data_IF_122351598573
#
_entry.id   IF_122351598573
#
_cell.length_a   1.000
_cell.length_b   1.000
_cell.length_c   1.000
_cell.angle_alpha   90.00
_cell.angle_beta   90.00
_cell.angle_gamma   90.00
#
_symmetry.space_group_name_H-M   'P 1'
#
loop_
_entity.id
_entity.type
_entity.pdbx_description
1 polymer ?
#
# COMPACT_ATOMS: atom_id res chain seq x y z
N UNK A 1 -1.93 -49.67 17.79
CA UNK A 1 -0.53 -48.96 16.50
C UNK A 1 -1.23 -48.37 15.53
N UNK A 2 -0.88 -46.75 15.55
CA UNK A 2 -0.62 -46.19 14.63
C UNK A 2 -1.83 -45.11 14.53
N UNK A 3 -1.95 -44.21 15.41
CA UNK A 3 -2.63 -42.70 14.27
C UNK A 3 -2.36 -42.03 13.63
N UNK A 4 -2.72 -41.86 12.20
CA UNK A 4 -2.01 -41.14 10.93
C UNK A 4 -1.91 -39.62 11.57
N UNK A 5 -1.01 -38.84 11.89
CA UNK A 5 -0.90 -37.39 12.01
C UNK A 5 -1.14 -36.33 10.56
N UNK A 6 -2.33 -35.92 10.01
CA UNK A 6 -2.60 -35.15 9.17
C UNK A 6 -1.68 -34.21 9.15
N UNK A 7 -0.54 -33.79 8.14
CA UNK A 7 0.02 -33.03 7.55
C UNK A 7 -0.46 -31.49 7.55
N UNK A 8 -0.43 -30.81 8.33
CA UNK A 8 -0.51 -29.29 8.66
C UNK A 8 0.43 -28.74 7.27
N UNK A 9 -0.43 -27.82 6.85
CA UNK A 9 -0.18 -27.47 5.02
C UNK A 9 0.56 -26.02 5.72
N UNK A 10 1.65 -26.20 6.18
CA UNK A 10 2.34 -24.29 6.31
C UNK A 10 2.63 -24.15 5.13
N UNK A 11 2.00 -22.81 5.30
CA UNK A 11 1.72 -21.86 3.77
C UNK A 11 3.42 -21.54 3.86
N UNK A 12 4.53 -21.13 2.61
CA UNK A 12 5.31 -20.96 2.62
C UNK A 12 5.83 -19.62 3.10
N UNK A 13 6.68 -19.25 3.72
CA UNK A 13 7.29 -17.82 4.29
C UNK A 13 6.62 -16.99 3.11
N UNK A 14 6.53 -15.77 3.29
CA UNK A 14 6.11 -14.60 2.82
C UNK A 14 7.59 -14.00 2.24
N UNK A 15 7.54 -14.12 0.74
CA UNK A 15 9.33 -13.24 0.81
C UNK A 15 9.57 -12.22 1.54
N UNK A 16 10.64 -11.32 1.17
CA UNK A 16 10.64 -10.16 1.96
C UNK A 16 10.40 -9.15 0.92
N UNK A 17 9.95 -7.73 0.93
CA UNK A 17 9.47 -6.30 0.25
C UNK A 17 10.55 -6.80 -0.73
N UNK A 18 10.33 -6.33 -2.29
CA UNK A 18 11.63 -6.42 -3.17
C UNK A 18 12.27 -5.11 -2.84
N UNK A 19 13.80 -5.16 -2.52
CA UNK A 19 14.59 -3.87 -2.30
C UNK A 19 14.09 -2.65 -3.48
N UNK A 20 14.02 -2.85 -4.60
CA UNK A 20 13.32 -2.27 -5.94
C UNK A 20 12.09 -1.51 -4.86
N UNK A 21 10.91 -2.38 -4.66
CA UNK A 21 9.92 -1.69 -3.93
C UNK A 21 10.35 -0.96 -3.07
N UNK A 22 10.97 -1.56 -2.34
CA UNK A 22 11.55 -0.32 -0.91
C UNK A 22 12.13 1.08 -1.39
N UNK A 23 12.50 0.52 -2.50
CA UNK A 23 13.43 2.05 -3.21
C UNK A 23 12.64 3.50 -3.58
N UNK A 24 12.02 2.65 -4.26
CA UNK A 24 10.72 2.79 -5.34
C UNK A 24 10.27 4.02 -3.97
N UNK A 25 9.45 3.48 -3.28
CA UNK A 25 8.90 3.90 -1.99
C UNK A 25 9.20 5.12 -1.45
N UNK A 26 11.01 4.82 -1.11
CA UNK A 26 11.46 6.16 -0.36
C UNK A 26 11.68 6.87 -1.19
N UNK A 27 11.79 6.79 -2.77
CA UNK A 27 11.97 7.80 -3.99
C UNK A 27 10.78 8.64 -3.71
N UNK A 28 9.37 8.52 -4.09
CA UNK A 28 8.39 8.73 -4.13
C UNK A 28 8.19 9.15 -2.77
N UNK A 29 8.54 8.85 -1.42
CA UNK A 29 8.26 10.20 -0.23
C UNK A 29 9.16 10.85 -0.13
N UNK A 30 10.09 11.20 -0.81
CA UNK A 30 11.49 11.59 -0.52
C UNK A 30 11.05 13.01 -1.84
N UNK A 31 10.59 12.89 -2.61
CA UNK A 31 10.11 13.79 -3.59
C UNK A 31 8.77 14.62 -3.65
N UNK A 32 7.77 14.11 -3.02
CA UNK A 32 7.03 14.54 -2.54
C UNK A 32 7.06 15.63 -1.22
N UNK A 33 7.66 15.37 -0.32
CA UNK A 33 7.87 16.05 0.55
C UNK A 33 9.06 17.55 -0.01
N UNK A 34 10.18 16.60 -0.86
CA UNK A 34 10.65 18.53 -1.15
C UNK A 34 9.58 18.87 -2.39
N UNK A 35 8.80 18.30 -3.26
CA UNK A 35 7.77 19.25 -4.26
C UNK A 35 6.51 19.82 -3.60
N UNK A 36 6.10 19.17 -2.20
CA UNK A 36 4.74 19.71 -1.34
C UNK A 36 5.64 19.68 -0.02
N UNK A 37 6.14 20.85 0.18
CA UNK A 37 6.56 20.95 1.59
C UNK A 37 5.17 21.15 2.41
N UNK A 38 4.46 22.17 2.41
CA UNK A 38 2.88 22.49 3.15
C UNK A 38 2.01 20.75 2.89
N UNK A 39 2.61 19.75 2.36
CA UNK A 39 1.91 18.38 2.68
C UNK A 39 2.58 17.41 3.13
N UNK A 40 3.69 17.94 3.56
CA UNK A 40 4.86 16.42 3.99
C UNK A 40 4.87 15.77 5.26
N UNK A 41 3.42 16.16 6.48
CA UNK A 41 2.73 15.60 7.18
C UNK A 41 1.78 14.77 6.40
N UNK A 42 0.92 14.98 5.07
CA UNK A 42 0.11 14.28 4.98
C UNK A 42 0.03 12.88 4.61
N UNK A 43 1.35 12.93 3.63
CA UNK A 43 2.08 11.91 3.41
C UNK A 43 2.68 11.03 4.42
N UNK A 44 2.13 9.52 4.48
CA UNK A 44 2.96 8.51 5.30
C UNK A 44 2.68 7.18 5.05
N UNK A 45 3.78 6.42 5.37
CA UNK A 45 3.62 5.07 5.19
C UNK A 45 2.83 4.35 6.21
N UNK A 46 2.12 3.24 6.37
CA UNK A 46 1.30 2.26 6.35
C UNK A 46 2.23 1.08 6.45
N UNK A 47 3.19 0.69 7.43
CA UNK A 47 4.20 -0.76 7.40
C UNK A 47 3.37 -2.04 7.97
N UNK A 48 2.39 -2.34 6.72
CA UNK A 48 1.53 -3.94 7.16
C UNK A 48 2.68 -4.55 6.16
N UNK A 49 3.44 -4.44 5.41
CA UNK A 49 4.06 -5.58 4.68
C UNK A 49 5.47 -6.22 5.37
N UNK A 50 5.58 -5.65 6.47
CA UNK A 50 7.21 -5.90 7.11
C UNK A 50 6.73 -7.38 7.70
N UNK A 51 8.08 -7.95 7.07
CA UNK A 51 8.96 -8.82 8.35
C UNK A 51 8.28 -8.73 9.97
N UNK A 52 8.32 -9.74 10.59
CA UNK A 52 7.87 -9.86 11.73
C UNK A 52 7.51 -11.15 12.21
N UNK A 53 8.23 -11.12 13.66
CA UNK A 53 7.96 -13.13 13.95
C UNK A 53 6.16 -13.00 14.16
N UNK A 54 6.05 -14.40 14.67
CA UNK A 54 4.69 -14.84 14.93
C UNK A 54 4.02 -13.86 15.95
N UNK A 55 4.58 -14.14 16.98
CA UNK A 55 4.21 -13.13 17.80
C UNK A 55 4.10 -11.91 18.13
N UNK A 56 4.91 -11.15 17.13
CA UNK A 56 4.33 -9.55 17.26
C UNK A 56 3.25 -9.71 15.88
N UNK A 57 3.32 -10.48 14.88
CA UNK A 57 2.66 -10.26 13.77
C UNK A 57 0.93 -10.77 14.74
N UNK A 58 0.65 -11.43 15.78
CA UNK A 58 -0.48 -11.62 16.42
C UNK A 58 -0.61 -10.58 17.08
N UNK A 59 0.40 -9.81 18.05
CA UNK A 59 -0.70 -8.69 18.59
C UNK A 59 -0.60 -7.64 17.91
N UNK A 60 0.10 -7.06 16.65
CA UNK A 60 -0.48 -6.53 15.63
C UNK A 60 -1.55 -6.46 14.92
N UNK A 61 -2.46 -7.91 14.99
CA UNK A 61 -3.32 -8.17 14.18
C UNK A 61 -4.81 -7.71 15.39
N UNK A 62 -4.19 -7.92 16.97
CA UNK A 62 -5.08 -8.05 17.67
C UNK A 62 -5.15 -6.19 18.06
N UNK A 63 -4.10 -5.42 17.57
CA UNK A 63 -3.95 -4.08 17.37
C UNK A 63 -5.25 -3.41 16.48
N UNK A 64 -5.17 -4.03 15.39
CA UNK A 64 -6.12 -3.60 14.23
C UNK A 64 -5.32 -3.85 13.24
N UNK A 65 -4.03 -4.45 12.61
CA UNK A 65 -3.11 -4.90 11.57
C UNK A 65 -4.21 -5.79 10.78
N UNK A 66 -4.71 -4.78 9.44
CA UNK A 66 -5.55 -5.52 8.41
C UNK A 66 -4.55 -5.96 7.01
N UNK A 67 -4.66 -7.26 6.68
CA UNK A 67 -3.93 -7.63 5.52
C UNK A 67 -4.12 -6.96 4.13
N UNK A 68 -3.76 -6.44 3.48
CA UNK A 68 -4.04 -5.95 2.46
C UNK A 68 -3.99 -4.29 2.34
N UNK A 69 -3.89 -3.98 3.65
CA UNK A 69 -3.71 -2.44 3.32
C UNK A 69 -2.37 -1.75 2.59
N UNK A 70 -2.91 -0.89 2.03
CA UNK A 70 -1.68 -0.15 0.75
C UNK A 70 -0.59 0.39 1.68
N UNK A 71 0.41 0.46 0.64
CA UNK A 71 1.69 0.97 1.55
C UNK A 71 1.45 2.41 1.98
N UNK A 72 1.27 3.74 1.11
CA UNK A 72 1.29 5.01 1.60
C UNK A 72 -0.29 5.40 1.57
N UNK A 73 -0.30 6.26 2.50
CA UNK A 73 -1.71 7.48 2.67
C UNK A 73 -1.20 8.59 2.64
N UNK A 74 -1.97 9.87 1.29
CA UNK A 74 -1.85 11.15 1.28
C UNK A 74 -3.42 11.45 1.65
N UNK A 75 -3.25 12.49 2.80
CA UNK A 75 -4.26 12.80 3.88
C UNK A 75 -4.67 14.33 3.61
N UNK A 76 -5.08 14.70 2.23
CA UNK A 76 -5.47 15.64 1.37
C UNK A 76 -6.48 15.34 0.69
N UNK A 77 -7.91 16.20 1.22
CA UNK A 77 -8.90 15.89 0.49
C UNK A 77 -9.26 17.01 -0.97
N UNK A 78 -9.42 16.10 -2.06
CA UNK A 78 -9.27 16.79 -3.01
C UNK A 78 -10.93 16.90 -3.69
N UNK A 79 -11.19 17.28 -3.95
CA UNK A 79 -13.03 17.80 -4.45
C UNK A 79 -13.60 16.73 -3.59
N UNK A 80 -14.37 15.69 -4.34
CA UNK A 80 -15.06 14.45 -3.43
C UNK A 80 -13.87 13.54 -3.06
N UNK A 81 -12.95 13.22 -2.67
CA UNK A 81 -12.68 12.46 -2.94
C UNK A 81 -11.91 12.77 -1.24
N UNK A 82 -11.73 11.60 -0.05
CA UNK A 82 -11.19 12.26 1.26
C UNK A 82 -9.98 11.68 1.13
N UNK A 83 -8.87 11.41 0.52
CA UNK A 83 -7.36 11.09 0.11
C UNK A 83 -7.09 10.10 -1.02
N UNK A 84 -5.93 10.19 -1.22
CA UNK A 84 -5.16 9.11 -2.18
C UNK A 84 -4.55 8.06 -1.29
N UNK A 85 -4.51 6.56 -1.49
CA UNK A 85 -3.68 5.70 -1.26
C UNK A 85 -3.21 5.02 -2.32
N UNK A 86 -1.86 4.67 -1.66
CA UNK A 86 -0.79 4.01 -2.93
C UNK A 86 -0.64 2.80 -2.38
N UNK A 87 -0.30 1.61 -3.33
CA UNK A 87 0.40 0.84 -3.62
C UNK A 87 1.77 0.99 -4.23
N UNK A 88 2.95 0.61 -3.52
CA UNK A 88 4.14 0.40 -4.86
C UNK A 88 4.57 -1.35 -5.31
N UNK A 89 5.08 -1.50 -6.42
CA UNK A 89 4.80 -2.52 -6.63
C UNK A 89 6.08 -2.27 -8.07
N UNK A 90 6.90 -3.61 -7.89
CA UNK A 90 8.22 -3.66 -8.64
C UNK A 90 7.48 -3.44 -10.60
N UNK A 91 7.56 -3.30 -11.29
CA UNK A 91 7.26 -3.22 -12.62
C UNK A 91 6.42 -4.93 -13.14
N UNK A 92 7.14 -5.86 -12.31
CA UNK A 92 6.38 -7.13 -13.00
C UNK A 92 5.56 -7.92 -11.37
N UNK A 93 5.58 -6.99 -10.09
CA UNK A 93 4.83 -6.86 -9.05
C UNK A 93 3.29 -6.84 -9.44
N UNK A 94 2.54 -7.66 -8.56
CA UNK A 94 0.89 -7.85 -8.83
C UNK A 94 0.70 -7.66 -7.28
N UNK A 95 -0.42 -7.14 -7.56
CA UNK A 95 -1.53 -6.96 -6.29
C UNK A 95 -2.04 -8.32 -5.68
N UNK A 96 -2.08 -8.68 -4.63
CA UNK A 96 -2.50 -9.67 -3.95
C UNK A 96 -4.05 -9.49 -3.63
N UNK A 97 -5.23 -10.70 -4.06
CA UNK A 97 -6.35 -10.63 -3.21
C UNK A 97 -7.22 -9.88 -2.81
N UNK A 98 -6.12 -9.51 -1.13
CA UNK A 98 -6.94 -9.31 -0.10
C UNK A 98 -6.49 -7.46 -0.54
N UNK A 99 -5.21 -6.80 -0.99
CA UNK A 99 -4.98 -5.40 -1.58
C UNK A 99 -6.13 -5.04 -2.45
N UNK A 100 -6.87 -6.15 -3.18
CA UNK A 100 -7.75 -5.71 -4.44
C UNK A 100 -9.19 -5.79 -3.46
N UNK A 101 -9.34 -6.35 -2.89
CA UNK A 101 -10.71 -6.73 -2.00
C UNK A 101 -10.44 -5.42 -0.82
N UNK A 102 -9.40 -5.06 -0.29
CA UNK A 102 -9.66 -3.74 0.55
C UNK A 102 -9.10 -2.93 -0.19
N UNK A 103 -8.83 -2.41 -1.43
CA UNK A 103 -8.84 -1.30 -1.90
C UNK A 103 -10.38 -0.82 -2.56
N UNK A 104 -11.05 -1.98 -3.00
CA UNK A 104 -12.19 -1.87 -4.05
C UNK A 104 -13.41 -1.61 -2.57
N UNK A 105 -13.19 -2.04 -1.31
CA UNK A 105 -14.13 -1.69 0.21
C UNK A 105 -13.84 -0.41 0.19
N UNK A 106 -12.73 0.05 0.41
CA UNK A 106 -12.31 1.59 0.80
C UNK A 106 -12.46 2.80 -0.01
N UNK A 107 -12.35 2.31 -1.31
CA UNK A 107 -13.12 3.32 -2.60
C UNK A 107 -14.32 3.68 -2.30
N UNK A 108 -15.37 2.43 -1.69
CA UNK A 108 -16.77 2.88 -1.74
C UNK A 108 -17.11 4.23 -0.40
N UNK A 109 -15.79 4.36 0.34
CA UNK A 109 -15.77 5.43 1.52
C UNK A 109 -15.23 6.84 1.03
N UNK A 110 -14.78 6.94 -0.41
CA UNK A 110 -14.67 8.49 -0.68
C UNK A 110 -13.27 8.56 -1.37
N UNK A 111 -12.35 7.12 -0.94
CA UNK A 111 -10.79 7.23 -1.20
C UNK A 111 -10.27 6.67 -3.02
N UNK A 112 -9.19 7.60 -3.61
CA UNK A 112 -9.21 6.77 -4.37
C UNK A 112 -7.80 5.94 -3.77
N UNK A 113 -7.69 4.48 -4.59
CA UNK A 113 -6.61 4.07 -4.73
C UNK A 113 -6.06 3.57 -5.78
N UNK A 114 -4.59 3.71 -6.38
CA UNK A 114 -3.96 3.79 -6.94
C UNK A 114 -2.47 2.70 -6.95
N UNK A 115 -1.90 2.30 -8.11
CA UNK A 115 -0.79 1.29 -8.04
C UNK A 115 0.31 2.15 -8.64
N UNK A 116 1.56 2.19 -8.29
CA UNK A 116 2.23 3.46 -8.84
C UNK A 116 3.24 1.84 -8.43
N UNK A 117 4.63 1.87 -10.17
CA UNK A 117 5.47 0.93 -10.15
C UNK A 117 7.26 2.12 -10.59
N UNK A 118 7.07 3.27 -10.26
CA UNK A 118 7.72 3.77 -10.87
C UNK A 118 7.81 5.09 -9.90
N UNK A 119 8.99 5.99 -9.80
CA UNK A 119 9.10 7.72 -9.09
C UNK A 119 8.11 8.13 -10.28
N UNK A 120 8.68 8.69 -11.70
CA UNK A 120 7.67 9.15 -12.60
C UNK A 120 6.02 8.98 -12.23
N UNK A 121 5.66 7.17 -12.30
CA UNK A 121 4.25 7.10 -12.24
C UNK A 121 3.70 7.37 -10.60
N UNK A 122 4.45 7.58 -9.37
CA UNK A 122 3.77 8.21 -8.78
C UNK A 122 3.80 9.77 -9.17
N UNK A 123 4.37 10.66 -9.72
CA UNK A 123 4.65 11.65 -9.50
C UNK A 123 3.42 12.13 -10.77
N UNK A 124 2.77 11.68 -11.82
CA UNK A 124 1.81 11.51 -12.41
C UNK A 124 0.43 11.77 -11.00
N UNK A 125 0.80 10.06 -10.57
CA UNK A 125 -0.78 9.50 -9.75
C UNK A 125 -0.71 11.16 -9.07
N UNK A 126 0.16 11.56 -8.23
CA UNK A 126 0.30 12.10 -6.78
C UNK A 126 0.24 13.61 -6.89
N UNK A 127 0.39 14.23 -8.69
CA UNK A 127 0.29 15.77 -9.19
C UNK A 127 -1.41 15.51 -9.51
N UNK A 128 -1.85 14.14 -10.25
CA UNK A 128 -3.11 14.05 -10.83
C UNK A 128 -3.93 14.24 -9.49
N UNK A 129 -3.61 13.73 -8.61
CA UNK A 129 -4.95 13.81 -7.39
C UNK A 129 -5.02 15.03 -6.68
N UNK A 130 -3.40 15.70 -6.66
CA UNK A 130 -3.58 17.26 -6.03
C UNK A 130 -4.44 18.27 -6.89
N UNK A 131 -4.23 17.83 -8.26
CA UNK A 131 -4.52 18.82 -9.28
C UNK A 131 -6.03 18.94 -9.54
N UNK A 132 -7.01 17.24 -9.29
CA UNK A 132 -7.88 17.51 -9.25
C UNK A 132 -8.38 16.40 -10.55
N UNK A 133 -7.34 16.39 -11.72
CA UNK A 133 -7.48 15.36 -12.56
C UNK A 133 -7.18 14.36 -12.25
N UNK A 134 -8.14 13.65 -12.50
CA UNK A 134 -8.41 11.92 -11.70
C UNK A 134 -8.81 11.65 -13.10
N UNK A 135 -8.78 11.69 -14.16
CA UNK A 135 -9.39 10.78 -15.38
C UNK A 135 -7.49 10.05 -15.76
N UNK A 136 -6.28 10.37 -15.39
CA UNK A 136 -5.40 9.42 -15.63
C UNK A 136 -4.66 8.60 -14.48
N UNK A 137 -5.58 8.42 -13.57
CA UNK A 137 -4.97 7.93 -12.27
C UNK A 137 -4.65 6.19 -12.77
N UNK A 138 -3.94 5.84 -12.18
CA UNK A 138 -3.62 4.14 -12.37
C UNK A 138 -4.57 3.62 -11.16
N UNK A 139 -6.05 3.55 -11.41
CA UNK A 139 -6.57 3.23 -10.28
C UNK A 139 -6.49 1.69 -10.18
N UNK A 140 -6.58 1.28 -8.91
CA UNK A 140 -6.77 -0.36 -8.51
C UNK A 140 -7.85 -0.61 -8.33
#
# INVERSE_FOLDING_TARGET
MLRLAEKQNSKPPRKPPSEEEHHTQCQCVQWFRYQFPQFALNLFAIPNGGKRSKTTGGKLKAEGALAGVLDLMLLVPIKDCNGLIIETKTEKGKLTEKQKEWAAHISQFGYICVLVRSLDDFIENATGYLTGDFSKLNRI
#
